data_IF_914767448047
#
_entry.id   IF_914767448047
#
_cell.length_a   1.000
_cell.length_b   1.000
_cell.length_c   1.000
_cell.angle_alpha   90.00
_cell.angle_beta   90.00
_cell.angle_gamma   90.00
#
_symmetry.space_group_name_H-M   'P 1'
#
loop_
_entity.id
_entity.type
_entity.pdbx_description
1 polymer ?
#
# COMPACT_ATOMS: atom_id res chain seq x y z
N UNK A 1 10.73 26.77 12.90
CA UNK A 1 11.32 25.38 13.21
C UNK A 1 11.30 24.12 12.73
N UNK A 2 12.90 23.92 12.27
CA UNK A 2 13.01 22.83 11.72
C UNK A 2 13.34 22.04 13.00
N UNK A 3 12.13 20.37 12.70
CA UNK A 3 12.58 19.71 14.03
C UNK A 3 13.69 18.01 13.51
N UNK A 4 14.56 18.57 13.07
CA UNK A 4 15.85 18.08 12.84
C UNK A 4 15.38 16.75 12.28
N UNK A 5 14.44 16.47 11.60
CA UNK A 5 14.15 14.44 11.10
C UNK A 5 14.93 14.11 9.75
N UNK A 6 15.34 12.89 10.30
CA UNK A 6 16.39 12.37 9.50
C UNK A 6 15.20 11.35 8.30
N UNK A 7 14.14 11.47 8.86
CA UNK A 7 12.96 10.61 7.80
C UNK A 7 11.96 11.33 7.52
N UNK A 8 11.09 11.41 6.09
CA UNK A 8 9.84 11.85 5.63
C UNK A 8 9.01 10.67 5.03
N UNK A 9 8.13 10.59 4.88
CA UNK A 9 6.93 9.44 4.23
C UNK A 9 6.22 10.41 3.73
N UNK A 10 5.52 10.19 2.40
CA UNK A 10 4.73 10.82 1.82
C UNK A 10 4.06 10.38 0.66
N UNK A 11 2.67 10.34 1.13
CA UNK A 11 1.71 10.27 -0.22
C UNK A 11 1.59 11.04 -1.55
N UNK A 12 1.95 10.06 -2.42
CA UNK A 12 1.75 11.12 -3.88
C UNK A 12 0.93 10.81 -4.61
N UNK A 13 -0.23 11.23 -4.54
CA UNK A 13 -0.77 11.07 -5.37
C UNK A 13 -0.74 10.99 -7.13
N UNK A 14 -1.50 10.79 -8.16
CA UNK A 14 -1.49 10.73 -9.19
C UNK A 14 -1.98 12.13 -9.87
N UNK A 15 -2.97 12.80 -9.39
CA UNK A 15 -3.32 14.38 -9.55
C UNK A 15 -1.94 14.91 -8.97
N UNK A 16 -1.42 14.90 -7.73
CA UNK A 16 0.13 15.64 -7.29
C UNK A 16 0.77 15.28 -8.36
N UNK A 17 1.19 14.15 -9.20
CA UNK A 17 2.18 14.12 -10.01
C UNK A 17 1.44 15.13 -11.76
N UNK A 18 0.09 14.56 -12.34
CA UNK A 18 0.00 15.21 -13.30
C UNK A 18 -0.07 16.63 -13.39
N UNK A 19 -0.17 17.18 -11.87
CA UNK A 19 -0.08 18.96 -11.82
C UNK A 19 1.03 19.14 -10.66
N UNK A 20 1.95 18.36 -11.13
CA UNK A 20 3.55 18.88 -10.82
C UNK A 20 3.83 19.45 -9.56
N UNK A 21 2.92 19.01 -8.42
CA UNK A 21 3.09 19.77 -7.07
C UNK A 21 4.23 19.31 -6.06
N UNK A 22 4.80 18.22 -6.76
CA UNK A 22 5.96 17.41 -6.00
C UNK A 22 7.36 17.56 -6.67
N UNK A 23 6.86 18.44 -7.69
CA UNK A 23 8.49 18.93 -8.43
C UNK A 23 9.26 19.95 -7.85
N UNK A 24 10.60 19.23 -7.97
CA UNK A 24 11.39 19.55 -6.77
C UNK A 24 11.88 19.08 -5.55
N UNK A 25 10.72 17.83 -5.03
CA UNK A 25 11.05 17.22 -4.11
C UNK A 25 12.08 15.94 -4.83
N UNK A 26 13.48 16.15 -3.88
CA UNK A 26 14.00 14.72 -4.02
C UNK A 26 13.75 13.15 -3.25
N UNK A 27 13.12 12.43 -3.49
CA UNK A 27 12.56 11.24 -3.19
C UNK A 27 13.80 10.48 -3.24
N UNK A 28 14.14 9.73 -1.90
CA UNK A 28 15.10 8.86 -1.83
C UNK A 28 14.77 7.22 -2.23
N UNK A 29 13.34 6.48 -1.99
CA UNK A 29 12.98 5.82 -2.28
C UNK A 29 11.24 6.13 -2.70
N UNK A 30 10.65 5.17 -4.09
CA UNK A 30 9.54 5.42 -4.38
C UNK A 30 9.27 4.29 -4.13
N UNK A 31 7.53 3.85 -3.97
CA UNK A 31 6.90 2.75 -3.63
C UNK A 31 5.88 2.42 -4.66
N UNK A 32 5.88 1.50 -5.42
CA UNK A 32 4.18 1.36 -6.04
C UNK A 32 3.54 -0.07 -5.25
N UNK A 33 2.62 0.38 -5.10
CA UNK A 33 1.67 -0.61 -3.99
C UNK A 33 0.60 -1.82 -4.90
N UNK A 34 -0.32 -0.64 -5.70
CA UNK A 34 -1.06 -1.59 -6.70
C UNK A 34 -1.66 -0.43 -7.81
N UNK A 35 -2.05 -1.12 -8.91
CA UNK A 35 -3.14 0.44 -9.80
C UNK A 35 -4.43 -0.66 -10.50
N UNK A 36 -5.40 0.06 -10.21
CA UNK A 36 -6.85 -0.09 -10.34
C UNK A 36 -7.58 1.15 -10.77
N UNK A 37 -8.58 1.26 -11.55
CA UNK A 37 -8.95 2.29 -12.08
C UNK A 37 -9.94 3.24 -10.90
N UNK A 38 -9.20 4.25 -11.50
CA UNK A 38 -9.21 5.72 -10.47
C UNK A 38 -9.28 6.49 -10.26
N UNK A 39 -9.69 7.66 -10.42
CA UNK A 39 -9.46 9.40 -11.26
C UNK A 39 -10.19 9.35 -12.84
N UNK A 40 -10.88 8.68 -13.08
CA UNK A 40 -10.91 8.83 -14.36
C UNK A 40 -12.38 9.82 -14.85
N UNK A 41 -12.36 10.44 -14.05
CA UNK A 41 -13.28 11.96 -14.06
C UNK A 41 -11.95 13.13 -14.53
N UNK A 42 -11.17 13.01 -13.73
CA UNK A 42 -9.60 13.46 -14.00
C UNK A 42 -8.45 13.36 -15.11
N UNK A 43 -8.47 11.94 -15.07
CA UNK A 43 -7.56 11.43 -15.77
C UNK A 43 -7.83 11.08 -17.46
N UNK A 44 -9.03 10.77 -17.46
CA UNK A 44 -10.24 10.51 -18.87
C UNK A 44 -9.62 9.20 -19.17
N UNK A 45 -8.24 8.76 -19.60
CA UNK A 45 -8.06 7.73 -19.86
C UNK A 45 -6.97 6.76 -18.52
N UNK A 46 -7.37 5.18 -18.97
CA UNK A 46 -6.64 4.38 -17.93
C UNK A 46 -5.04 4.77 -18.25
N UNK A 47 -4.37 5.04 -19.58
CA UNK A 47 -2.78 5.26 -20.17
C UNK A 47 -2.65 6.81 -19.36
N UNK A 48 -3.38 7.62 -19.08
CA UNK A 48 -2.77 8.98 -18.70
C UNK A 48 -2.51 8.39 -16.95
N UNK A 49 -3.87 7.47 -16.45
CA UNK A 49 -3.86 7.68 -15.02
C UNK A 49 -2.44 6.78 -14.40
N UNK A 50 -1.88 5.74 -15.13
CA UNK A 50 -0.66 4.73 -15.56
C UNK A 50 0.46 5.49 -15.23
N UNK A 51 0.72 6.52 -16.54
CA UNK A 51 1.92 7.42 -17.06
C UNK A 51 2.18 8.24 -15.82
N UNK A 52 1.10 8.90 -15.37
CA UNK A 52 1.21 10.28 -14.30
C UNK A 52 1.77 9.57 -12.72
N UNK A 53 1.67 8.28 -12.80
CA UNK A 53 1.83 7.32 -11.23
C UNK A 53 3.59 6.69 -11.84
N UNK A 54 3.50 6.40 -13.34
CA UNK A 54 4.66 5.72 -13.22
C UNK A 54 6.08 6.92 -13.50
N UNK A 55 5.47 8.21 -13.65
CA UNK A 55 6.52 9.58 -14.22
C UNK A 55 7.49 9.89 -12.50
N UNK A 56 6.42 9.14 -12.02
CA UNK A 56 7.62 9.06 -10.17
C UNK A 56 9.21 8.31 -10.36
N UNK A 57 8.54 7.24 -11.00
CA UNK A 57 9.79 6.49 -10.73
C UNK A 57 10.64 6.39 -11.94
N UNK A 58 9.83 6.98 -13.09
CA UNK A 58 10.71 8.16 -14.07
C UNK A 58 11.74 9.06 -13.85
N UNK A 59 11.09 9.62 -12.85
CA UNK A 59 12.00 10.75 -12.30
C UNK A 59 13.19 10.37 -11.31
N UNK A 60 12.76 9.29 -10.81
CA UNK A 60 13.42 9.08 -9.30
C UNK A 60 15.45 8.61 -9.93
N UNK A 61 15.93 9.28 -9.08
CA UNK A 61 17.43 9.35 -9.68
C UNK A 61 17.84 10.22 -10.69
N UNK A 62 17.02 11.17 -11.65
CA UNK A 62 17.56 12.05 -12.61
C UNK A 62 17.69 13.01 -11.75
N UNK A 63 18.83 13.73 -11.99
CA UNK A 63 19.58 15.06 -11.27
C UNK A 63 19.34 14.62 -10.12
N UNK A 64 19.76 13.66 -9.02
CA UNK A 64 20.21 13.41 -7.83
C UNK A 64 20.96 14.32 -7.37
N UNK A 65 20.78 14.96 -6.23
CA UNK A 65 21.88 15.54 -5.51
C UNK A 65 22.17 15.49 -4.57
N UNK A 66 21.48 14.26 -3.72
CA UNK A 66 21.53 13.75 -2.48
C UNK A 66 22.57 12.34 -3.08
N UNK A 67 23.43 11.80 -1.71
CA UNK A 67 24.81 10.98 -2.22
C UNK A 67 23.69 9.60 -1.84
N UNK A 68 22.79 9.61 -1.89
CA UNK A 68 21.79 8.23 -1.39
C UNK A 68 21.56 7.65 -2.73
N UNK A 69 21.78 6.42 -2.65
CA UNK A 69 21.17 5.53 -4.00
C UNK A 69 19.89 5.63 -4.08
N UNK A 70 19.09 5.83 -4.93
CA UNK A 70 17.77 5.75 -5.42
C UNK A 70 17.13 4.44 -5.21
N UNK A 71 16.00 3.89 -4.83
CA UNK A 71 15.71 2.40 -5.18
C UNK A 71 13.82 2.60 -5.60
N UNK A 72 13.42 1.83 -6.46
CA UNK A 72 11.94 1.67 -6.90
C UNK A 72 11.67 0.46 -5.84
N UNK A 73 10.40 0.41 -4.84
CA UNK A 73 9.88 -0.85 -4.24
C UNK A 73 8.73 -1.33 -5.00
N UNK A 74 8.39 -2.11 -5.81
CA UNK A 74 7.76 -2.70 -6.53
C UNK A 74 6.95 -3.94 -6.18
N UNK A 75 5.82 -3.71 -5.61
CA UNK A 75 4.61 -4.72 -5.90
C UNK A 75 4.50 -5.78 -7.01
N UNK A 76 5.38 -6.65 -7.13
CA UNK A 76 5.25 -7.25 -8.70
C UNK A 76 4.27 -8.45 -9.27
N UNK A 77 3.51 -8.82 -7.87
CA UNK A 77 1.50 -9.26 -8.29
C UNK A 77 1.16 -8.72 -8.50
N UNK A 78 0.80 -7.04 -8.99
CA UNK A 78 0.39 -6.16 -9.71
C UNK A 78 0.80 -6.06 -10.90
N UNK A 79 -0.15 -6.19 -12.07
CA UNK A 79 -0.26 -6.24 -13.58
C UNK A 79 0.33 -5.32 -13.81
N UNK A 80 0.61 -3.70 -13.54
CA UNK A 80 1.61 -2.63 -13.76
C UNK A 80 3.02 -2.93 -13.47
N UNK A 81 3.45 -3.74 -12.63
CA UNK A 81 4.94 -3.92 -12.00
C UNK A 81 5.83 -4.23 -13.15
N UNK A 82 5.58 -4.83 -14.18
CA UNK A 82 6.51 -4.58 -15.60
C UNK A 82 6.88 -3.29 -16.19
N UNK A 83 5.61 -2.81 -16.19
CA UNK A 83 5.54 -1.65 -17.05
C UNK A 83 6.31 -0.68 -16.09
N UNK A 84 6.19 -0.44 -14.84
CA UNK A 84 7.19 0.45 -13.98
C UNK A 84 8.17 0.24 -14.03
N UNK A 85 8.79 -1.50 -14.10
CA UNK A 85 10.23 -1.63 -13.58
C UNK A 85 10.89 -1.27 -14.90
N UNK A 86 10.28 -1.35 -16.41
CA UNK A 86 10.85 -1.26 -17.59
C UNK A 86 11.64 0.48 -17.70
N UNK A 87 10.75 0.85 -16.73
CA UNK A 87 10.98 2.88 -16.71
C UNK A 87 11.74 3.27 -15.70
N UNK A 88 12.68 2.81 -14.98
CA UNK A 88 13.21 3.64 -14.11
C UNK A 88 14.46 3.28 -13.98
N UNK A 89 15.29 3.93 -14.03
CA UNK A 89 16.89 3.94 -14.15
C UNK A 89 17.06 3.65 -12.80
N UNK A 90 16.87 3.28 -12.00
CA UNK A 90 17.11 3.09 -10.27
C UNK A 90 16.83 1.89 -10.00
N UNK A 91 17.36 1.25 -9.13
CA UNK A 91 17.76 -0.45 -8.57
C UNK A 91 16.04 -0.54 -8.00
N UNK A 92 15.81 -1.51 -8.71
CA UNK A 92 14.22 -2.78 -8.23
C UNK A 92 14.59 -3.03 -7.14
N UNK A 93 13.95 -3.08 -5.81
CA UNK A 93 13.33 -4.15 -5.15
C UNK A 93 12.05 -4.73 -5.22
N UNK A 94 11.82 -6.07 -5.27
CA UNK A 94 10.59 -6.60 -5.63
C UNK A 94 9.88 -7.16 -4.27
N UNK A 95 8.87 -6.79 -4.33
CA UNK A 95 7.87 -7.37 -2.97
C UNK A 95 6.80 -8.63 -3.53
N UNK A 96 6.38 -9.17 -2.99
CA UNK A 96 4.96 -10.28 -3.52
C UNK A 96 4.70 -10.95 -2.09
N UNK A 97 3.50 -11.64 -2.14
CA UNK A 97 3.01 -12.86 -1.70
C UNK A 97 3.02 -13.51 -2.54
N UNK A 98 2.33 -13.50 -3.80
CA UNK A 98 1.84 -14.89 -4.64
C UNK A 98 3.33 -15.01 -5.79
N UNK A 99 4.27 -14.54 -6.29
CA UNK A 99 5.45 -14.24 -6.96
C UNK A 99 6.74 -14.51 -6.24
N UNK A 100 8.10 -14.89 -6.40
CA UNK A 100 8.86 -14.80 -5.87
C UNK A 100 9.40 -13.75 -6.23
N UNK A 101 10.06 -12.86 -4.94
CA UNK A 101 10.23 -11.55 -5.31
C UNK A 101 11.50 -11.61 -3.94
N UNK A 102 12.16 -10.40 -3.64
CA UNK A 102 13.27 -9.94 -3.04
C UNK A 102 13.11 -10.18 -1.29
N UNK A 103 11.60 -9.51 -1.59
CA UNK A 103 10.81 -9.10 -0.23
C UNK A 103 9.57 -10.08 -0.23
N UNK A 104 9.45 -11.35 0.17
CA UNK A 104 8.43 -12.12 0.21
C UNK A 104 7.43 -12.49 1.17
N UNK A 105 6.16 -12.29 1.19
CA UNK A 105 5.48 -12.68 2.73
C UNK A 105 4.33 -13.94 1.80
N UNK A 106 4.97 -14.81 3.22
CA UNK A 106 4.59 -16.08 3.27
C UNK A 106 3.19 -16.14 4.47
N UNK A 107 1.86 -16.40 4.07
CA UNK A 107 0.87 -16.41 4.82
C UNK A 107 0.56 -17.60 5.61
N UNK A 108 0.99 -18.18 6.88
CA UNK A 108 0.55 -18.84 7.69
C UNK A 108 -1.05 -18.78 8.10
N UNK A 109 -1.27 -17.98 8.52
CA UNK A 109 -3.13 -18.20 8.96
C UNK A 109 -3.31 -16.29 8.87
N UNK A 110 -4.91 -16.90 8.22
CA UNK A 110 -5.36 -15.09 8.54
C UNK A 110 -7.15 -15.32 9.00
N UNK A 111 -7.04 -14.47 10.25
CA UNK A 111 -8.28 -14.48 10.65
C UNK A 111 -8.58 -13.51 11.17
N UNK A 112 -10.03 -13.29 12.37
CA UNK A 112 -10.51 -11.87 12.55
C UNK A 112 -9.73 -11.12 12.98
N UNK A 113 -8.41 -11.56 13.82
CA UNK A 113 -8.06 -10.91 14.78
C UNK A 113 -6.30 -10.38 14.32
N UNK A 114 -6.49 -10.78 13.30
CA UNK A 114 -4.97 -10.39 12.62
C UNK A 114 -4.84 -11.44 11.51
N UNK A 115 -3.29 -10.97 10.34
CA UNK A 115 -2.57 -11.77 9.83
C UNK A 115 -1.36 -12.32 10.08
N UNK A 116 -1.72 -13.69 10.19
CA UNK A 116 0.22 -14.08 10.44
C UNK A 116 1.00 -14.66 9.76
N UNK A 117 1.77 -14.12 9.23
CA UNK A 117 2.99 -14.31 7.92
C UNK A 117 4.13 -14.47 8.47
N UNK A 118 5.19 -15.06 7.37
CA UNK A 118 6.61 -14.80 7.58
C UNK A 118 7.04 -14.35 6.77
N UNK A 119 7.66 -12.79 7.19
CA UNK A 119 8.45 -12.12 6.25
C UNK A 119 9.96 -12.76 5.85
N UNK A 120 9.93 -12.53 4.62
CA UNK A 120 11.45 -13.12 4.39
C UNK A 120 11.85 -12.67 2.76
N UNK A 121 13.17 -11.91 3.44
CA UNK A 121 14.22 -11.06 3.15
C UNK A 121 15.63 -11.87 2.53
N UNK A 122 17.15 -11.54 3.13
CA UNK A 122 18.14 -12.25 3.49
C UNK A 122 17.56 -12.65 4.83
N UNK A 123 17.15 -12.48 5.92
CA UNK A 123 16.38 -12.79 6.99
C UNK A 123 14.79 -13.57 7.00
N UNK A 124 14.84 -14.31 7.45
CA UNK A 124 13.23 -14.79 7.99
C UNK A 124 12.88 -14.54 9.28
N UNK A 125 11.56 -13.63 9.45
CA UNK A 125 10.84 -13.23 10.98
C UNK A 125 9.55 -13.65 10.84
N UNK A 126 9.15 -14.21 11.28
CA UNK A 126 7.66 -14.47 11.77
C UNK A 126 6.69 -12.94 12.66
N UNK A 127 5.94 -12.49 11.78
CA UNK A 127 4.81 -11.05 11.79
C UNK A 127 3.77 -11.82 12.39
N UNK A 128 2.99 -11.29 13.27
CA UNK A 128 1.77 -10.87 13.84
C UNK A 128 1.00 -10.00 13.61
N UNK A 129 0.86 -9.33 11.92
CA UNK A 129 0.21 -8.31 12.00
C UNK A 129 -1.41 -8.23 12.32
N UNK A 130 -1.62 -7.06 12.97
CA UNK A 130 -2.86 -7.14 13.79
C UNK A 130 -3.97 -6.46 12.55
N UNK A 131 -3.60 -5.82 11.59
CA UNK A 131 -4.30 -5.17 10.81
C UNK A 131 -5.32 -6.69 10.03
N UNK A 132 -6.74 -6.27 9.37
CA UNK A 132 -7.01 -7.42 8.60
C UNK A 132 -6.90 -7.54 7.07
N UNK A 133 -7.04 -8.51 6.46
CA UNK A 133 -7.00 -8.59 5.08
C UNK A 133 -5.66 -8.36 4.21
N UNK A 134 -5.63 -9.10 3.29
CA UNK A 134 -4.17 -9.53 2.38
C UNK A 134 -4.12 -8.29 2.07
N UNK A 135 -4.17 -6.76 1.55
CA UNK A 135 -3.89 -5.72 1.36
C UNK A 135 -3.27 -5.36 2.09
N UNK A 136 -3.60 -5.33 3.64
CA UNK A 136 -2.83 -4.97 5.07
C UNK A 136 -1.31 -5.86 4.65
N UNK A 137 -1.30 -7.33 4.46
CA UNK A 137 -0.05 -7.67 4.28
C UNK A 137 0.69 -7.01 3.17
N UNK A 138 0.14 -6.66 1.97
CA UNK A 138 1.17 -6.08 1.06
C UNK A 138 1.74 -4.88 1.69
N UNK A 139 0.65 -3.43 2.07
CA UNK A 139 1.37 -2.60 2.27
C UNK A 139 2.48 -2.84 3.67
N UNK A 140 2.47 -3.92 4.82
CA UNK A 140 3.54 -4.45 5.35
C UNK A 140 4.79 -4.42 5.24
N UNK A 141 4.88 -5.95 3.76
CA UNK A 141 5.58 -5.71 2.81
C UNK A 141 6.18 -4.70 2.24
N UNK A 142 5.50 -4.07 1.71
CA UNK A 142 6.19 -2.85 1.11
C UNK A 142 7.09 -1.60 2.14
N UNK A 143 6.30 -1.60 3.35
CA UNK A 143 6.97 -1.16 4.83
C UNK A 143 8.18 -1.68 4.71
N UNK A 144 8.34 -2.88 4.82
CA UNK A 144 9.10 -3.87 5.49
C UNK A 144 10.43 -4.22 4.37
N UNK A 145 10.05 -3.88 3.06
CA UNK A 145 11.02 -3.61 1.89
C UNK A 145 12.18 -2.51 2.17
N UNK A 146 11.23 -1.16 2.39
CA UNK A 146 11.85 0.08 2.76
C UNK A 146 12.73 0.09 3.81
N UNK A 147 12.81 -0.55 4.88
CA UNK A 147 13.15 -0.63 6.25
C UNK A 147 14.29 -1.59 6.13
N UNK A 148 14.06 -2.59 5.47
CA UNK A 148 15.09 -3.40 5.04
C UNK A 148 15.98 -3.01 4.11
N UNK A 149 15.79 -2.06 3.01
CA UNK A 149 16.76 -1.25 2.57
C UNK A 149 17.38 -0.01 3.20
N UNK A 150 17.09 0.40 4.29
CA UNK A 150 17.42 0.94 5.71
C UNK A 150 18.41 0.82 6.83
N UNK A 151 18.64 -0.74 6.65
CA UNK A 151 19.86 -1.51 6.71
C UNK A 151 18.56 -1.54 8.63
N UNK A 152 17.46 -1.56 8.84
CA UNK A 152 17.20 -1.55 9.94
C UNK A 152 16.66 -3.23 10.45
N UNK A 153 17.29 -3.39 11.48
CA UNK A 153 17.59 -4.73 12.34
C UNK A 153 15.87 -5.00 11.56
N UNK A 154 15.80 -6.67 11.50
CA UNK A 154 14.44 -7.24 10.76
C UNK A 154 13.71 -7.31 12.54
N UNK A 155 14.02 -7.51 13.62
CA UNK A 155 13.83 -7.75 15.03
C UNK A 155 12.56 -6.15 15.04
N UNK A 156 13.23 -4.56 14.65
CA UNK A 156 12.76 -3.58 14.89
C UNK A 156 11.69 -3.77 13.93
N UNK A 157 11.98 -4.04 12.49
CA UNK A 157 10.99 -4.29 11.97
C UNK A 157 9.80 -5.05 12.04
N UNK A 158 9.96 -6.47 12.86
CA UNK A 158 9.02 -7.06 13.36
C UNK A 158 8.17 -5.87 14.29
N UNK A 159 8.76 -5.79 15.31
CA UNK A 159 8.35 -4.52 16.67
C UNK A 159 7.13 -3.70 16.04
N UNK A 160 7.64 -3.29 15.01
CA UNK A 160 7.39 -1.87 14.55
C UNK A 160 5.82 -2.11 13.62
N UNK A 161 5.87 -3.36 12.90
CA UNK A 161 4.77 -3.87 12.56
C UNK A 161 3.46 -4.42 13.26
N UNK A 162 4.14 -5.13 14.22
CA UNK A 162 3.61 -5.80 15.38
C UNK A 162 2.42 -4.73 16.31
N UNK A 163 3.16 -3.53 16.12
CA UNK A 163 2.52 -2.39 17.15
C UNK A 163 1.50 -1.42 16.35
N UNK A 164 1.51 -1.77 15.07
CA UNK A 164 0.22 -0.90 14.35
C UNK A 164 -0.87 -1.98 14.56
N UNK A 165 -1.97 -1.50 15.64
CA UNK A 165 -2.98 -2.34 16.29
C UNK A 165 -4.33 -2.07 14.95
N UNK A 166 -4.06 -0.30 14.68
CA UNK A 166 -5.26 -0.05 13.82
C UNK A 166 -4.79 1.38 13.16
N UNK A 167 -5.28 1.68 11.81
CA UNK A 167 -5.24 2.70 11.01
C UNK A 167 -6.44 3.30 11.35
N UNK A 168 -6.57 4.84 11.93
CA UNK A 168 -7.94 5.22 11.67
C UNK A 168 -8.80 5.26 10.20
N UNK A 169 -9.86 4.46 10.27
CA UNK A 169 -11.40 4.48 9.19
C UNK A 169 -10.71 3.70 8.08
N UNK A 170 -9.91 2.55 8.75
CA UNK A 170 -9.48 1.22 7.93
C UNK A 170 -9.62 0.02 8.65
N UNK A 171 -10.76 -0.77 8.31
CA UNK A 171 -11.68 -1.64 8.82
C UNK A 171 -11.76 -1.46 10.60
N UNK A 172 -11.92 -0.12 10.69
CA UNK A 172 -11.49 0.17 12.30
C UNK A 172 -12.98 -0.82 13.14
N UNK A 173 -12.51 -1.61 14.17
CA UNK A 173 -13.56 -2.11 14.71
C UNK A 173 -14.17 -1.03 15.99
N UNK A 174 -15.33 -0.73 16.00
CA UNK A 174 -16.38 -0.37 17.12
C UNK A 174 -17.16 -1.05 17.43
N UNK A 175 -16.25 -1.27 18.89
CA UNK A 175 -17.23 -1.55 20.15
C UNK A 175 -18.60 -1.18 20.61
N UNK A 176 -19.12 -2.30 20.56
CA UNK A 176 -20.91 -2.05 20.72
C UNK A 176 -21.14 -3.59 21.90
N UNK A 177 -21.92 -3.55 22.47
CA UNK A 177 -22.59 -4.15 23.48
C UNK A 177 -23.83 -5.29 22.84
N UNK A 178 -24.36 -5.06 21.64
CA UNK A 178 -25.07 -5.51 20.64
C UNK A 178 -25.02 -6.48 20.17
N UNK A 179 -23.86 -7.50 20.55
CA UNK A 179 -23.47 -9.07 19.71
C UNK A 179 -23.20 -8.97 18.29
N UNK A 180 -23.33 -7.89 17.55
CA UNK A 180 -22.43 -8.03 15.98
C UNK A 180 -21.05 -7.12 16.03
N UNK A 181 -20.59 -7.49 14.74
CA UNK A 181 -19.36 -6.85 15.04
C UNK A 181 -19.55 -5.63 13.86
N UNK A 182 -19.06 -4.36 14.18
CA UNK A 182 -19.28 -3.31 13.63
C UNK A 182 -18.02 -2.44 13.04
N UNK A 183 -17.34 -2.32 11.74
CA UNK A 183 -16.20 -1.92 11.11
C UNK A 183 -16.83 -0.84 10.33
N UNK A 184 -15.76 0.41 10.54
CA UNK A 184 -16.07 1.71 9.45
C UNK A 184 -14.55 1.25 8.61
N UNK A 185 -14.69 1.94 7.58
CA UNK A 185 -14.02 2.15 6.74
C UNK A 185 -14.26 3.04 5.29
N UNK A 186 -12.82 3.51 5.01
CA UNK A 186 -13.18 4.29 3.90
C UNK A 186 -13.01 3.85 2.46
N UNK A 187 -13.15 2.84 2.26
CA UNK A 187 -13.25 1.96 0.98
C UNK A 187 -14.34 2.71 0.50
N UNK A 188 -13.60 3.62 -1.00
CA UNK A 188 -14.63 4.64 -1.75
C UNK A 188 -14.20 4.47 -3.45
N UNK A 189 -14.07 3.38 -3.32
CA UNK A 189 -13.51 2.68 -4.78
C UNK A 189 -14.40 1.25 -4.71
N UNK A 190 -14.58 0.70 -6.23
CA UNK A 190 -14.93 -0.68 -6.59
C UNK A 190 -14.03 -1.57 -6.14
N UNK A 191 -12.24 -1.90 -5.95
CA UNK A 191 -11.69 -2.33 -5.84
C UNK A 191 -11.58 -2.36 -4.40
N UNK A 192 -11.40 -1.25 -3.33
CA UNK A 192 -11.36 -0.93 -1.97
C UNK A 192 -12.26 -1.49 -1.24
N UNK A 193 -13.71 -1.34 -1.86
CA UNK A 193 -14.47 -2.34 -1.43
C UNK A 193 -14.81 -3.51 -1.32
N UNK A 194 -14.46 -4.14 -2.52
CA UNK A 194 -14.00 -5.73 -2.52
C UNK A 194 -13.46 -6.25 -1.93
N UNK A 195 -11.90 -5.39 -1.97
CA UNK A 195 -11.41 -6.17 -0.98
C UNK A 195 -11.33 -5.77 0.67
N UNK A 196 -12.67 -4.95 1.11
CA UNK A 196 -12.62 -5.00 2.87
C UNK A 196 -13.96 -5.89 2.67
N UNK A 197 -14.83 -5.72 1.60
CA UNK A 197 -16.04 -7.01 1.73
C UNK A 197 -15.40 -8.61 1.76
N UNK A 198 -14.34 -8.86 1.21
CA UNK A 198 -13.51 -10.07 0.84
C UNK A 198 -12.71 -10.28 2.09
N UNK A 199 -12.32 -9.16 2.93
CA UNK A 199 -11.52 -9.49 4.18
C UNK A 199 -12.45 -9.98 5.34
N UNK A 200 -13.72 -9.09 5.28
CA UNK A 200 -14.67 -9.26 6.63
C UNK A 200 -15.76 -10.58 6.24
N UNK A 201 -15.42 -11.40 4.73
CA UNK A 201 -16.00 -13.01 4.30
C UNK A 201 -15.71 -13.55 5.23
N UNK A 202 -14.37 -13.32 5.03
CA UNK A 202 -12.82 -14.85 5.82
C UNK A 202 -13.12 -14.63 7.40
N UNK A 203 -13.94 -13.67 7.75
CA UNK A 203 -13.86 -13.25 9.40
C UNK A 203 -15.77 -13.55 10.24
N UNK A 204 -16.23 -13.42 9.18
CA UNK A 204 -18.06 -13.06 9.35
C UNK A 204 -18.87 -14.54 9.78
N UNK A 205 -18.96 -15.07 10.89
CA UNK A 205 -20.18 -16.01 10.90
C UNK A 205 -21.68 -15.34 10.63
N UNK A 206 -22.15 -15.39 9.46
CA UNK A 206 -22.99 -15.39 9.13
C UNK A 206 -23.32 -13.98 8.36
N UNK A 207 -24.11 -13.47 8.41
CA UNK A 207 -24.74 -12.26 7.20
C UNK A 207 -23.65 -10.93 7.54
N UNK A 208 -23.28 -10.83 6.55
CA UNK A 208 -22.37 -9.45 6.06
C UNK A 208 -23.32 -8.28 5.52
N UNK A 209 -23.33 -7.08 5.79
CA UNK A 209 -24.32 -5.86 5.62
C UNK A 209 -23.28 -5.01 5.62
N UNK A 210 -23.52 -4.18 4.35
CA UNK A 210 -22.92 -3.05 4.27
C UNK A 210 -23.53 -2.15 3.33
N UNK A 211 -23.31 -0.76 4.21
CA UNK A 211 -23.88 0.53 4.27
C UNK A 211 -22.46 1.55 3.84
N UNK A 212 -22.75 1.52 2.33
CA UNK A 212 -22.13 2.25 1.63
C UNK A 212 -22.69 3.38 0.88
N UNK A 213 -21.90 4.94 0.25
CA UNK A 213 -22.32 5.52 -0.20
C UNK A 213 -21.71 5.93 -1.63
N UNK A 214 -21.54 6.78 -2.44
CA UNK A 214 -20.85 7.61 -3.39
C UNK A 214 -20.62 8.98 -3.09
N UNK A 215 -19.42 9.26 -3.42
CA UNK A 215 -19.33 11.27 -3.42
C UNK A 215 -20.41 11.66 -4.87
N UNK A 216 -21.33 12.55 -4.40
CA UNK A 216 -21.53 13.29 -5.63
C UNK A 216 -20.86 14.41 -6.61
N UNK A 217 -21.19 14.15 -7.92
CA UNK A 217 -20.04 15.42 -8.44
C UNK A 217 -18.72 14.30 -9.12
N UNK A 218 -18.57 13.20 -8.78
CA UNK A 218 -17.36 12.01 -8.92
C UNK A 218 -17.97 11.15 -9.89
N UNK A 219 -16.88 10.71 -10.59
CA UNK A 219 -16.98 9.80 -11.38
C UNK A 219 -18.15 8.55 -11.07
N UNK A 220 -18.93 8.78 -12.45
CA UNK A 220 -20.28 7.72 -12.20
C UNK A 220 -20.30 6.82 -12.46
N UNK A 221 -19.26 6.21 -13.62
CA UNK A 221 -19.21 5.21 -14.05
C UNK A 221 -19.10 3.86 -12.59
N UNK A 222 -18.45 4.61 -11.72
CA UNK A 222 -18.20 3.65 -10.46
C UNK A 222 -19.42 2.88 -9.92
N UNK A 223 -20.56 3.98 -9.45
CA UNK A 223 -21.99 3.65 -8.56
C UNK A 223 -22.82 2.42 -9.46
N UNK A 224 -23.15 1.96 -10.81
CA UNK A 224 -23.66 0.77 -10.94
C UNK A 224 -22.88 -0.73 -10.92
#
# INVERSE_FOLDING_TARGET
MDRNLDYAVMEVSSHSLALHRVEGVEFDRAVFTNLSPEHMDFHKRWQEYLEAKVSLFEKLGKGARKRIPKKAIVNIDDSAADYIIDRTSSEVITYAIKKKADVHGRILEMTSRGTLFILEGEKKKRINLSLLGLHNVYNALAAASIALEEDIPIYLIEEGLEEVKRIPGRLEPIDNKNGFNIFVDYAHTEDGLKKVLQALQGIVKGNLMAVFGCGGDRDSQKRP
#
